data_IF_664895905292
#
_entry.id   IF_664895905292
#
_cell.length_a   1.000
_cell.length_b   1.000
_cell.length_c   1.000
_cell.angle_alpha   90.00
_cell.angle_beta   90.00
_cell.angle_gamma   90.00
#
_symmetry.space_group_name_H-M   'P 1'
#
loop_
_entity.id
_entity.type
_entity.pdbx_description
1 polymer ?
#
# COMPACT_ATOMS: atom_id res chain seq x y z
N UNK A 1 2.31 3.39 -12.26
CA UNK A 1 1.88 2.23 -11.74
C UNK A 1 2.97 1.30 -11.19
N UNK A 2 2.12 0.89 -9.40
CA UNK A 2 3.17 0.28 -8.82
C UNK A 2 3.67 -1.22 -9.55
N UNK A 3 4.43 -2.09 -9.56
CA UNK A 3 4.79 -3.60 -10.01
C UNK A 3 4.14 -4.11 -9.06
N UNK A 4 3.84 -5.06 -9.74
CA UNK A 4 2.96 -6.26 -9.18
C UNK A 4 4.08 -7.04 -8.12
N UNK A 5 2.71 -7.99 -7.30
CA UNK A 5 3.80 -8.53 -6.04
C UNK A 5 4.69 -9.24 -6.70
N UNK A 6 4.27 -10.27 -7.65
CA UNK A 6 5.18 -11.39 -8.83
C UNK A 6 6.76 -10.52 -9.34
N UNK A 7 6.37 -9.42 -9.35
CA UNK A 7 7.75 -8.24 -9.99
C UNK A 7 8.47 -7.74 -8.44
N UNK A 8 7.75 -6.98 -8.00
CA UNK A 8 8.57 -6.75 -6.81
C UNK A 8 9.30 -7.80 -6.39
N UNK A 9 9.15 -8.87 -5.82
CA UNK A 9 9.94 -10.10 -5.06
C UNK A 9 11.02 -10.66 -5.56
N UNK A 10 10.80 -10.75 -7.46
CA UNK A 10 12.41 -10.90 -8.29
C UNK A 10 12.46 -9.26 -8.07
N UNK A 11 12.13 -8.61 -8.10
CA UNK A 11 13.36 -6.89 -8.18
C UNK A 11 13.96 -7.17 -6.02
N UNK A 12 13.10 -7.64 -5.28
CA UNK A 12 13.57 -7.32 -3.87
C UNK A 12 14.33 -8.75 -3.17
N UNK A 13 14.65 -9.86 -4.39
CA UNK A 13 14.83 -10.96 -3.89
C UNK A 13 14.09 -11.89 -2.82
N UNK A 14 12.73 -12.03 -3.09
CA UNK A 14 11.90 -12.09 -2.05
C UNK A 14 11.32 -11.06 -1.49
N UNK A 15 9.90 -11.65 -0.09
CA UNK A 15 9.66 -10.64 0.81
C UNK A 15 8.23 -10.72 1.37
N UNK A 16 7.57 -10.39 2.40
CA UNK A 16 6.30 -10.70 2.94
C UNK A 16 5.08 -9.88 2.17
N UNK A 17 4.06 -10.20 1.93
CA UNK A 17 2.65 -9.64 1.41
C UNK A 17 2.57 -8.45 2.50
N UNK A 18 3.08 -8.17 3.57
CA UNK A 18 3.26 -7.08 4.74
C UNK A 18 3.97 -5.96 4.14
N UNK A 19 5.34 -6.29 3.70
CA UNK A 19 6.86 -5.69 3.36
C UNK A 19 6.10 -4.78 1.53
N UNK A 20 5.24 -6.08 0.69
CA UNK A 20 5.13 -5.04 -0.21
C UNK A 20 3.68 -4.33 0.14
N UNK A 21 3.01 -4.79 0.96
CA UNK A 21 1.76 -3.11 1.44
C UNK A 21 2.84 -1.84 1.67
N UNK A 22 3.73 -1.98 2.25
CA UNK A 22 4.52 -0.72 2.69
C UNK A 22 5.08 -0.39 1.36
N UNK A 23 5.72 -1.38 0.29
CA UNK A 23 6.02 -0.50 -1.10
C UNK A 23 4.90 -0.50 -1.33
N UNK A 24 3.62 -0.89 -1.68
CA UNK A 24 2.36 0.28 -2.41
C UNK A 24 1.77 1.22 -1.73
N UNK A 25 2.06 1.85 -0.87
CA UNK A 25 1.81 3.04 -0.21
C UNK A 25 3.12 3.91 -0.69
N UNK A 26 4.25 3.83 -0.60
CA UNK A 26 5.35 4.57 -1.00
C UNK A 26 5.20 4.88 -2.57
N UNK A 27 5.25 4.02 -3.52
CA UNK A 27 5.15 3.96 -4.89
C UNK A 27 3.83 4.88 -5.56
N UNK A 28 2.55 4.34 -4.72
CA UNK A 28 1.43 5.37 -4.70
C UNK A 28 1.60 6.84 -4.72
N UNK A 29 2.44 7.21 -3.64
CA UNK A 29 2.77 8.39 -2.81
C UNK A 29 3.84 9.17 -4.02
N UNK A 30 4.52 8.11 -4.64
CA UNK A 30 5.96 8.55 -5.43
C UNK A 30 5.66 8.80 -7.01
N UNK A 31 4.04 8.17 -7.00
CA UNK A 31 2.92 8.71 -8.61
C UNK A 31 2.47 9.84 -8.59
N UNK A 32 1.52 9.73 -7.05
CA UNK A 32 0.41 10.92 -7.27
C UNK A 32 0.80 11.97 -6.75
N UNK A 33 2.01 12.01 -5.49
CA UNK A 33 2.37 12.58 -4.79
C UNK A 33 1.46 13.10 -3.71
N UNK A 34 0.23 12.81 -3.81
CA UNK A 34 -1.18 12.45 -2.70
C UNK A 34 -1.95 11.49 -3.48
N UNK A 35 -2.66 10.47 -2.32
CA UNK A 35 -3.44 9.57 -2.36
C UNK A 35 -4.81 9.56 -1.41
N UNK A 36 -6.12 9.11 -1.57
CA UNK A 36 -6.71 8.44 -0.68
C UNK A 36 -6.46 7.09 -0.34
N UNK A 37 -7.28 6.68 0.72
CA UNK A 37 -7.27 4.95 1.22
C UNK A 37 -8.22 4.49 0.70
N UNK A 38 -8.98 5.15 -0.27
CA UNK A 38 -9.74 4.12 -1.18
C UNK A 38 -8.99 4.19 -2.40
N UNK A 39 -8.27 5.07 -2.89
CA UNK A 39 -7.06 4.58 -3.91
C UNK A 39 -6.17 3.24 -3.54
N UNK A 40 -5.63 3.60 -2.44
CA UNK A 40 -4.51 2.43 -2.11
C UNK A 40 -5.40 1.10 -2.11
N UNK A 41 -7.05 1.12 -1.28
CA UNK A 41 -7.77 -0.28 -1.49
C UNK A 41 -7.86 -0.76 -2.60
N UNK A 42 -8.36 -0.17 -3.81
CA UNK A 42 -8.17 -0.08 -5.11
C UNK A 42 -7.15 -1.04 -5.21
N UNK A 43 -5.94 -0.24 -5.59
CA UNK A 43 -4.58 -0.60 -5.66
C UNK A 43 -4.73 -2.26 -4.90
N UNK A 44 -4.85 -2.51 -3.82
CA UNK A 44 -4.52 -4.07 -3.25
C UNK A 44 -5.62 -4.67 -3.51
N UNK A 45 -6.96 -4.47 -3.89
CA UNK A 45 -7.59 -5.69 -4.18
C UNK A 45 -7.48 -5.81 -5.66
N UNK A 46 -6.68 -4.98 -6.53
CA UNK A 46 -6.29 -5.26 -8.10
C UNK A 46 -5.19 -6.29 -8.02
N UNK A 47 -4.19 -6.08 -6.92
CA UNK A 47 -3.07 -6.62 -6.60
C UNK A 47 -3.40 -8.45 -5.72
N UNK A 48 -4.83 -8.31 -5.06
CA UNK A 48 -5.31 -9.41 -5.08
C UNK A 48 -6.18 -10.52 -5.93
N UNK A 49 -6.65 -9.87 -6.66
CA UNK A 49 -7.03 -10.38 -7.60
C UNK A 49 -6.29 -11.09 -8.95
N UNK A 50 -5.41 -10.25 -9.07
CA UNK A 50 -4.36 -10.83 -9.50
C UNK A 50 -2.89 -12.14 -8.96
N UNK A 51 -3.06 -11.98 -7.50
CA UNK A 51 -2.08 -12.57 -7.26
C UNK A 51 -2.70 -13.53 -5.88
N UNK A 52 -3.00 -14.85 -5.89
CA UNK A 52 -3.74 -15.49 -4.68
C UNK A 52 -2.90 -15.50 -3.42
N UNK A 53 -1.91 -14.75 -3.33
CA UNK A 53 -0.85 -14.69 -1.95
C UNK A 53 -1.08 -13.79 -1.23
N UNK A 54 -1.63 -12.63 -1.97
CA UNK A 54 -2.25 -11.51 -1.37
C UNK A 54 -3.58 -11.49 -0.12
N UNK A 55 -4.49 -12.16 -0.77
CA UNK A 55 -5.92 -12.37 -0.18
C UNK A 55 -6.10 -12.70 0.96
N UNK A 56 -4.94 -12.89 1.67
CA UNK A 56 -4.92 -12.79 3.49
C UNK A 56 -4.87 -11.07 3.80
N UNK A 57 -4.82 -10.39 2.83
CA UNK A 57 -4.26 -8.77 3.35
C UNK A 57 -5.74 -8.29 3.56
N UNK A 58 -5.66 -7.82 4.75
CA UNK A 58 -7.12 -6.97 5.22
C UNK A 58 -6.29 -5.31 5.50
N UNK A 59 -7.82 -5.06 6.32
CA UNK A 59 -7.12 -3.41 6.70
C UNK A 59 -6.91 -3.73 8.21
N UNK A 60 -6.73 -4.02 8.50
CA UNK A 60 -6.08 -4.04 10.13
C UNK A 60 -4.12 -4.13 9.79
N UNK A 61 -3.61 -5.10 8.90
CA UNK A 61 -2.59 -5.29 7.97
C UNK A 61 -1.74 -3.51 7.52
N UNK A 62 -2.82 -3.19 6.68
CA UNK A 62 -3.27 -1.50 5.75
C UNK A 62 -2.65 -0.43 6.78
N UNK A 63 -3.54 -0.63 7.51
CA UNK A 63 -3.56 0.51 8.90
C UNK A 63 -2.54 0.05 10.01
N UNK A 64 -1.82 -0.61 9.99
CA UNK A 64 -0.91 -1.37 10.59
C UNK A 64 0.64 -0.76 9.80
N UNK A 65 0.36 -0.84 8.46
CA UNK A 65 1.64 -0.52 7.49
C UNK A 65 1.72 1.14 7.69
N UNK A 66 0.71 1.50 6.90
CA UNK A 66 0.54 3.10 7.31
C UNK A 66 1.11 3.75 8.39
N UNK A 67 0.47 3.38 9.68
CA UNK A 67 1.17 3.75 11.03
C UNK A 67 2.61 3.87 11.33
N UNK A 68 3.42 2.45 10.58
CA UNK A 68 4.77 2.33 10.81
C UNK A 68 5.26 3.42 10.28
N UNK A 69 5.05 3.31 8.42
CA UNK A 69 5.65 4.42 7.71
C UNK A 69 5.24 6.23 8.00
N UNK A 70 3.92 5.93 8.93
CA UNK A 70 3.81 7.50 9.26
C UNK A 70 4.77 7.90 10.63
N UNK A 71 5.09 7.14 11.54
CA UNK A 71 6.22 6.78 12.46
C UNK A 71 7.58 7.44 11.66
N UNK A 72 7.76 6.59 11.07
CA UNK A 72 9.14 6.37 10.37
C UNK A 72 9.31 7.55 9.95
N UNK A 73 7.89 8.67 9.45
CA UNK A 73 7.98 9.84 8.69
C UNK A 73 8.60 9.76 7.33
N UNK A 74 8.01 8.92 6.70
CA UNK A 74 8.11 8.34 5.27
C UNK A 74 6.75 8.83 4.64
N UNK A 75 5.77 8.94 5.64
CA UNK A 75 4.79 9.35 4.71
C UNK A 75 4.28 10.46 5.70
N UNK A 76 3.33 11.36 5.41
CA UNK A 76 1.96 12.35 5.88
C UNK A 76 0.81 11.83 5.86
N UNK A 77 -0.01 11.39 7.19
CA UNK A 77 -1.51 11.28 6.56
C UNK A 77 -2.07 12.31 6.67
N UNK A 78 -2.75 13.55 6.25
CA UNK A 78 -3.73 14.32 6.76
C UNK A 78 -5.62 13.70 6.39
N UNK A 79 -6.39 14.39 7.66
CA UNK A 79 -7.54 14.09 7.50
C UNK A 79 -8.57 15.29 6.63
N UNK A 80 -9.08 14.58 5.76
CA UNK A 80 -9.72 16.13 4.60
C UNK A 80 -11.25 16.01 5.47
N UNK A 81 -11.67 16.80 6.70
CA UNK A 81 -12.99 17.15 6.30
C UNK A 81 -13.82 17.73 5.24
N UNK A 82 -14.50 17.08 5.07
CA UNK A 82 -15.61 18.26 4.17
C UNK A 82 -16.36 18.91 5.31
N UNK A 83 -16.15 20.15 5.42
CA UNK A 83 -17.37 20.96 5.84
C UNK A 83 -18.22 21.15 4.46
N UNK A 84 -20.15 20.78 4.90
CA UNK A 84 -20.73 20.94 4.25
C UNK A 84 -21.71 22.17 4.70
#
# INVERSE_FOLDING_TARGET
MPLSFGEWLRRNGGGSAYEYIKYLVLALREEKGSYTLHELWAEIRRQQERDKRLRHVNKRMVARAIHELKRAGRIRVRRVYWLE
#
